data_IF_017266504168
#
_entry.id   IF_017266504168
#
_cell.length_a   1.000
_cell.length_b   1.000
_cell.length_c   1.000
_cell.angle_alpha   90.00
_cell.angle_beta   90.00
_cell.angle_gamma   90.00
#
_symmetry.space_group_name_H-M   'P 1'
#
loop_
_entity.id
_entity.type
_entity.pdbx_description
1 polymer ?
#
# COMPACT_ATOMS: atom_id res chain seq x y z
N UNK A 1 -2.75 -56.86 40.65
CA UNK A 1 -3.06 -57.80 39.15
C UNK A 1 -3.22 -57.66 38.15
N UNK A 2 -2.35 -58.01 36.66
CA UNK A 2 -2.93 -57.87 35.18
C UNK A 2 -4.42 -57.81 34.80
N UNK A 3 -4.73 -57.14 33.80
CA UNK A 3 -5.47 -57.72 32.60
C UNK A 3 -5.83 -55.91 32.62
N UNK A 4 -5.39 -54.99 31.63
CA UNK A 4 -5.81 -55.38 30.22
C UNK A 4 -7.02 -55.15 28.96
N UNK A 5 -6.92 -54.15 27.99
CA UNK A 5 -7.63 -53.75 27.08
C UNK A 5 -9.26 -54.37 26.89
N UNK A 6 -9.72 -52.80 26.53
CA UNK A 6 -10.72 -52.60 24.71
C UNK A 6 -10.51 -51.18 24.61
N UNK A 7 -9.94 -50.98 23.60
CA UNK A 7 -10.69 -51.02 22.27
C UNK A 7 -11.54 -49.72 22.28
N UNK A 8 -11.39 -49.04 21.39
CA UNK A 8 -12.37 -48.49 20.30
C UNK A 8 -13.86 -47.29 20.64
N UNK A 9 -13.24 -46.09 20.59
CA UNK A 9 -13.64 -45.13 18.92
C UNK A 9 -12.94 -43.60 19.04
N UNK A 10 -12.19 -43.46 18.27
CA UNK A 10 -11.89 -42.31 18.00
C UNK A 10 -13.46 -41.78 17.20
N UNK A 11 -13.75 -40.52 17.56
CA UNK A 11 -14.66 -39.94 17.07
C UNK A 11 -13.95 -38.76 16.23
N UNK A 12 -13.78 -38.83 15.03
CA UNK A 12 -12.95 -37.55 14.27
C UNK A 12 -14.51 -36.88 13.62
N UNK A 13 -14.43 -35.73 13.68
CA UNK A 13 -15.94 -35.02 13.29
C UNK A 13 -15.36 -34.35 11.92
N UNK A 14 -15.46 -35.33 10.96
CA UNK A 14 -15.24 -35.00 9.62
C UNK A 14 -16.37 -33.85 9.42
N UNK A 15 -15.58 -32.24 9.12
CA UNK A 15 -16.69 -31.60 8.95
C UNK A 15 -16.95 -32.29 7.08
N UNK A 16 -17.64 -31.63 6.59
CA UNK A 16 -17.68 -32.62 5.12
C UNK A 16 -17.93 -30.70 4.43
N UNK A 17 -16.59 -30.01 3.77
CA UNK A 17 -17.46 -28.89 3.03
C UNK A 17 -17.55 -29.81 1.57
N UNK A 18 -19.36 -29.39 1.75
CA UNK A 18 -19.51 -29.59 0.01
C UNK A 18 -19.52 -28.41 -0.75
N UNK A 19 -18.60 -28.61 -1.56
CA UNK A 19 -18.00 -27.39 -3.03
C UNK A 19 -16.93 -27.28 -2.73
N UNK A 20 -16.28 -27.94 -3.86
CA UNK A 20 -14.97 -28.42 -4.34
C UNK A 20 -13.97 -27.19 -4.92
N UNK A 21 -12.82 -27.42 -3.47
CA UNK A 21 -11.67 -27.07 -3.68
C UNK A 21 -10.44 -28.10 -3.78
N UNK A 22 -10.36 -28.50 -4.75
CA UNK A 22 -9.31 -29.59 -5.70
C UNK A 22 -8.19 -28.34 -5.87
N UNK A 23 -6.85 -28.66 -4.78
CA UNK A 23 -5.79 -28.06 -5.26
C UNK A 23 -5.41 -28.30 -6.34
N UNK A 24 -4.78 -27.64 -7.17
CA UNK A 24 -3.86 -27.56 -8.44
C UNK A 24 -2.79 -28.39 -8.34
N UNK A 25 -2.65 -29.20 -8.76
CA UNK A 25 -1.27 -30.57 -9.32
C UNK A 25 0.14 -29.81 -9.10
N UNK A 26 1.08 -29.72 -8.81
CA UNK A 26 2.70 -29.48 -8.82
C UNK A 26 2.93 -30.42 -9.85
N UNK A 27 2.67 -29.49 -11.35
CA UNK A 27 3.45 -29.66 -12.65
C UNK A 27 5.31 -29.55 -12.17
N UNK A 28 5.60 -30.43 -11.94
CA UNK A 28 7.10 -30.65 -11.88
C UNK A 28 7.13 -31.24 -13.54
N UNK A 29 8.13 -29.78 -14.25
CA UNK A 29 7.92 -29.11 -15.49
C UNK A 29 10.06 -29.95 -15.25
N UNK A 30 9.95 -30.74 -15.74
CA UNK A 30 11.44 -31.49 -15.97
C UNK A 30 11.86 -31.20 -17.03
N UNK A 31 12.86 -30.17 -17.23
CA UNK A 31 13.67 -29.29 -18.57
C UNK A 31 14.74 -29.26 -18.79
N UNK A 32 16.33 -30.42 -18.95
CA UNK A 32 17.37 -30.23 -19.27
C UNK A 32 17.31 -29.17 -20.54
N UNK A 33 18.09 -28.38 -20.73
CA UNK A 33 18.87 -28.13 -22.44
C UNK A 33 20.13 -27.20 -21.49
N UNK A 34 21.54 -27.62 -22.05
CA UNK A 34 22.58 -26.86 -22.30
C UNK A 34 22.38 -25.66 -23.29
N UNK A 35 23.94 -25.00 -22.47
CA UNK A 35 24.44 -23.91 -23.79
C UNK A 35 24.24 -22.56 -22.87
N UNK A 36 24.83 -21.92 -22.59
CA UNK A 36 26.35 -21.50 -22.64
C UNK A 36 27.37 -20.88 -22.13
N UNK A 37 29.01 -21.12 -22.13
CA UNK A 37 29.73 -20.87 -21.11
C UNK A 37 30.44 -19.56 -21.74
N UNK A 38 30.38 -18.47 -20.75
CA UNK A 38 31.61 -17.94 -19.82
C UNK A 38 32.64 -17.00 -20.79
N UNK A 39 32.30 -16.06 -21.52
CA UNK A 39 33.21 -15.38 -22.50
C UNK A 39 34.01 -14.01 -21.32
N UNK A 40 34.94 -14.71 -20.92
CA UNK A 40 36.14 -13.53 -19.86
C UNK A 40 36.38 -12.30 -20.52
N UNK A 41 35.73 -11.21 -19.52
CA UNK A 41 36.91 -9.61 -19.32
C UNK A 41 37.88 -9.49 -20.65
N UNK A 42 38.30 -8.52 -20.69
CA UNK A 42 39.32 -7.30 -21.17
C UNK A 42 39.07 -6.46 -21.96
N UNK A 43 39.32 -5.71 -22.09
CA UNK A 43 40.04 -3.98 -21.21
C UNK A 43 40.04 -2.91 -21.90
N UNK A 44 39.64 -1.62 -21.18
CA UNK A 44 40.17 -0.47 -21.25
C UNK A 44 40.26 0.70 -22.91
N UNK A 45 39.43 1.83 -22.36
CA UNK A 45 39.91 2.51 -22.71
C UNK A 45 39.22 4.21 -21.98
N UNK A 46 39.57 5.16 -21.44
CA UNK A 46 40.19 6.13 -21.82
C UNK A 46 39.25 7.51 -22.79
N UNK A 47 38.58 8.17 -21.76
CA UNK A 47 37.98 9.31 -22.85
C UNK A 47 37.70 10.39 -21.79
N UNK A 48 38.83 11.41 -21.41
CA UNK A 48 38.42 12.82 -20.52
C UNK A 48 37.88 13.60 -21.78
N UNK A 49 36.94 14.67 -21.35
CA UNK A 49 36.83 16.50 -21.76
C UNK A 49 35.40 16.47 -20.89
N UNK A 50 35.47 17.48 -19.81
CA UNK A 50 36.09 19.04 -20.13
C UNK A 50 34.78 19.56 -20.67
N UNK A 51 34.03 20.63 -20.67
CA UNK A 51 34.33 21.46 -19.85
C UNK A 51 33.09 22.39 -19.49
N UNK A 52 31.92 22.69 -18.28
CA UNK A 52 31.94 24.27 -17.86
C UNK A 52 30.81 24.38 -17.71
N UNK A 53 30.73 25.64 -17.36
CA UNK A 53 29.29 26.39 -17.15
C UNK A 53 28.93 26.76 -15.65
N UNK A 54 29.57 28.09 -14.69
CA UNK A 54 28.50 28.32 -13.71
C UNK A 54 27.50 29.52 -14.64
N UNK A 55 26.49 29.67 -13.66
CA UNK A 55 25.62 30.29 -13.85
C UNK A 55 24.92 30.91 -12.44
N UNK A 56 25.55 31.97 -11.90
CA UNK A 56 25.00 32.64 -10.78
C UNK A 56 23.71 33.52 -11.68
N UNK A 57 22.38 33.12 -10.59
CA UNK A 57 21.53 34.66 -10.67
C UNK A 57 20.22 33.62 -9.74
N UNK A 58 19.49 34.43 -9.00
CA UNK A 58 19.36 35.55 -8.58
C UNK A 58 18.01 35.77 -7.47
N UNK A 59 18.48 36.58 -6.04
CA UNK A 59 17.78 36.61 -5.24
C UNK A 59 16.05 36.95 -5.38
N UNK A 60 15.24 36.53 -4.31
CA UNK A 60 14.12 37.14 -4.49
C UNK A 60 13.49 35.45 -3.26
N UNK A 61 13.12 36.15 -2.36
CA UNK A 61 12.80 37.00 -1.64
C UNK A 61 11.29 37.03 -0.70
N UNK A 62 11.32 36.93 -0.01
CA UNK A 62 9.68 37.37 1.04
C UNK A 62 9.15 35.86 0.84
N UNK A 63 9.09 35.31 2.52
CA UNK A 63 8.60 35.42 3.87
C UNK A 63 6.98 35.37 3.76
N UNK A 64 7.00 33.88 5.04
CA UNK A 64 5.58 33.55 4.94
C UNK A 64 5.70 32.61 6.48
N UNK A 65 6.54 32.95 7.65
CA UNK A 65 6.04 32.78 8.87
C UNK A 65 5.34 33.82 9.27
N UNK A 66 4.08 33.28 10.23
CA UNK A 66 3.70 33.84 10.30
C UNK A 66 1.64 34.12 10.07
N UNK A 67 0.99 32.37 10.48
CA UNK A 67 -0.35 32.47 10.76
C UNK A 67 -0.60 32.66 12.34
N UNK A 68 -0.15 33.86 13.08
CA UNK A 68 -1.16 34.43 14.46
C UNK A 68 -2.40 34.32 14.16
N UNK A 69 -3.46 33.73 14.72
CA UNK A 69 -4.73 34.18 15.47
C UNK A 69 -5.79 34.53 14.21
N UNK A 70 -6.76 33.79 14.10
CA UNK A 70 -7.90 33.75 13.83
C UNK A 70 -8.77 32.80 14.40
N UNK A 71 -9.44 32.86 15.70
CA UNK A 71 -10.28 32.50 16.20
C UNK A 71 -11.74 31.85 14.85
N UNK A 72 -11.04 31.90 13.94
CA UNK A 72 -12.31 30.91 12.97
C UNK A 72 -12.08 29.71 13.17
N UNK A 73 -12.86 28.46 12.63
CA UNK A 73 -12.27 27.32 12.01
C UNK A 73 -10.77 27.66 11.19
N UNK A 74 -9.61 27.05 11.04
CA UNK A 74 -9.06 26.93 10.17
C UNK A 74 -9.45 26.19 8.55
N UNK A 75 -9.20 26.86 8.13
CA UNK A 75 -9.94 26.18 6.54
C UNK A 75 -9.02 26.00 5.91
N UNK A 76 -9.02 24.61 5.20
CA UNK A 76 -7.97 23.69 5.06
C UNK A 76 -8.26 23.49 3.67
N UNK A 77 -7.53 23.13 2.49
CA UNK A 77 -7.39 21.76 1.06
C UNK A 77 -6.85 20.90 1.69
N UNK A 78 -5.75 20.25 2.26
CA UNK A 78 -4.62 19.72 2.70
C UNK A 78 -4.34 19.49 3.87
N UNK A 79 -3.40 18.65 4.61
CA UNK A 79 -3.02 18.50 5.46
C UNK A 79 -2.11 19.70 5.97
N UNK A 80 -1.42 20.49 5.16
CA UNK A 80 -0.18 21.38 4.92
C UNK A 80 -1.01 22.47 5.47
N UNK A 81 -2.22 22.77 4.91
CA UNK A 81 -3.02 23.85 5.52
C UNK A 81 -2.53 24.21 7.28
N UNK A 82 -2.72 23.02 7.83
CA UNK A 82 -3.15 22.83 9.36
C UNK A 82 -1.74 22.26 10.19
N UNK A 83 -1.95 22.85 11.40
CA UNK A 83 -0.32 22.81 12.36
C UNK A 83 -0.15 21.20 12.25
N UNK A 84 1.22 21.50 11.99
CA UNK A 84 1.74 19.69 12.04
C UNK A 84 1.55 19.45 13.57
N UNK A 85 1.38 18.02 13.27
CA UNK A 85 1.39 17.54 14.56
C UNK A 85 0.54 18.09 15.45
N UNK A 86 -0.60 18.84 15.29
CA UNK A 86 -1.77 18.79 16.22
C UNK A 86 -3.11 19.06 15.34
N UNK A 87 -3.09 19.12 14.16
CA UNK A 87 -3.87 19.22 13.35
C UNK A 87 -4.10 18.27 11.80
N UNK A 88 -5.01 17.97 11.43
CA UNK A 88 -5.20 17.66 10.16
C UNK A 88 -6.61 17.99 9.07
N UNK A 89 -6.28 18.13 7.82
CA UNK A 89 -7.27 18.23 7.32
C UNK A 89 -8.59 17.31 7.54
N UNK A 90 -10.02 17.90 7.15
CA UNK A 90 -11.19 17.03 7.03
C UNK A 90 -11.98 17.80 6.80
N UNK A 91 -12.85 17.57 6.03
CA UNK A 91 -13.97 18.23 4.90
C UNK A 91 -13.90 19.64 4.90
N UNK A 92 -12.64 20.29 4.90
CA UNK A 92 -11.92 21.45 4.50
C UNK A 92 -11.93 22.21 5.64
N UNK A 93 -11.80 21.57 6.98
CA UNK A 93 -11.52 22.29 8.27
C UNK A 93 -10.48 21.48 8.76
N UNK A 94 -9.42 22.31 9.60
CA UNK A 94 -8.19 21.54 10.29
C UNK A 94 -9.13 20.86 11.50
N UNK A 95 -9.20 19.90 11.80
CA UNK A 95 -9.29 18.91 13.16
C UNK A 95 -8.35 18.78 14.05
N UNK A 96 -8.43 18.76 15.47
CA UNK A 96 -7.49 18.45 15.91
C UNK A 96 -7.03 16.93 16.07
N UNK A 97 -5.65 16.56 16.03
CA UNK A 97 -5.61 15.27 16.28
C UNK A 97 -5.38 14.90 17.84
N UNK A 98 -6.07 13.65 18.16
CA UNK A 98 -5.40 12.91 19.89
C UNK A 98 -4.30 12.44 19.53
N UNK A 99 -2.96 13.38 20.17
CA UNK A 99 -1.84 12.81 20.41
C UNK A 99 -1.64 12.45 21.67
N UNK A 100 -2.66 11.95 22.82
CA UNK A 100 -2.41 12.04 24.25
C UNK A 100 -1.44 10.75 24.37
N UNK A 101 -1.02 10.03 23.42
CA UNK A 101 -0.16 9.20 23.38
C UNK A 101 -0.54 7.32 24.36
N UNK A 102 -1.75 7.87 24.81
CA UNK A 102 -2.69 6.59 25.14
C UNK A 102 -3.18 6.07 23.53
N UNK A 103 -3.56 6.55 22.74
CA UNK A 103 -3.80 6.18 21.65
C UNK A 103 -2.52 6.05 21.08
N UNK A 104 -2.33 4.73 20.39
CA UNK A 104 -2.64 3.39 20.52
C UNK A 104 -1.67 2.65 20.37
N UNK A 105 -1.74 1.70 21.53
CA UNK A 105 -1.04 0.40 21.27
C UNK A 105 -1.52 -0.58 20.36
N UNK A 106 -1.63 -0.45 19.09
CA UNK A 106 -1.81 -1.73 18.07
C UNK A 106 -0.76 -2.31 17.31
N UNK A 107 -1.32 -3.55 17.19
CA UNK A 107 -0.22 -4.30 16.79
C UNK A 107 -0.93 -4.25 15.36
N UNK A 108 -0.31 -4.11 13.97
CA UNK A 108 -0.80 -4.10 13.20
C UNK A 108 -0.15 -5.79 12.42
N UNK A 109 -1.59 -5.65 11.71
CA UNK A 109 -1.65 -7.56 11.09
C UNK A 109 -1.14 -7.57 9.99
N UNK A 110 -0.72 -8.45 9.16
CA UNK A 110 -0.12 -8.84 7.93
C UNK A 110 0.83 -8.05 7.28
N UNK A 111 2.03 -7.36 8.23
CA UNK A 111 3.23 -6.79 7.81
C UNK A 111 2.58 -5.20 7.93
N UNK A 112 1.60 -4.78 8.04
CA UNK A 112 1.21 -3.31 8.26
C UNK A 112 2.09 -2.63 8.88
N UNK A 113 1.61 -1.18 8.81
CA UNK A 113 2.61 -0.57 9.73
C UNK A 113 1.72 0.62 9.93
N UNK A 114 1.69 1.15 11.43
CA UNK A 114 1.21 2.30 11.99
C UNK A 114 1.16 3.40 11.33
N UNK A 115 0.13 4.03 10.35
CA UNK A 115 0.37 5.63 9.58
C UNK A 115 -0.05 6.72 10.45
N UNK A 116 1.08 7.80 10.21
CA UNK A 116 0.79 9.18 10.64
C UNK A 116 0.35 10.34 9.38
N UNK A 117 -0.51 10.61 9.91
CA UNK A 117 -1.04 12.22 8.96
C UNK A 117 -0.83 13.13 9.68
N UNK A 118 -0.23 14.19 8.81
CA UNK A 118 0.14 15.29 9.13
C UNK A 118 1.11 15.43 10.34
N UNK A 119 1.70 14.52 10.76
CA UNK A 119 2.31 14.19 11.85
C UNK A 119 1.71 13.64 13.77
N UNK A 120 0.56 13.40 13.12
CA UNK A 120 -0.83 13.09 14.10
C UNK A 120 -0.55 11.49 14.04
N UNK A 121 -1.26 10.87 15.18
CA UNK A 121 -1.30 9.31 14.97
C UNK A 121 -2.98 8.76 14.96
N UNK A 122 -3.65 8.63 13.73
CA UNK A 122 -5.16 8.13 13.62
C UNK A 122 -5.34 7.02 14.11
N UNK A 123 -4.03 6.15 15.10
CA UNK A 123 -4.65 4.98 15.20
C UNK A 123 -5.04 3.49 14.72
N UNK A 124 -4.53 4.04 13.00
CA UNK A 124 -4.96 3.03 11.92
C UNK A 124 -3.83 2.25 11.36
N UNK A 125 -4.08 1.27 10.99
CA UNK A 125 -2.91 0.71 10.35
C UNK A 125 -3.04 1.02 8.56
N UNK A 126 -2.50 0.58 7.90
CA UNK A 126 -2.08 0.87 6.32
C UNK A 126 -1.07 0.04 6.36
N UNK A 127 -0.94 -1.07 4.48
CA UNK A 127 -0.31 -1.52 3.96
C UNK A 127 0.92 -0.48 4.02
N UNK A 128 2.15 -0.69 3.83
CA UNK A 128 3.93 -0.50 3.75
C UNK A 128 3.38 -0.20 2.00
N UNK A 129 4.01 1.35 1.68
CA UNK A 129 4.40 1.68 0.38
C UNK A 129 5.43 1.11 -0.65
N UNK A 130 5.46 0.37 -1.48
CA UNK A 130 6.40 -0.35 -2.08
C UNK A 130 7.12 1.18 -3.04
N UNK A 131 6.28 1.93 -3.74
CA UNK A 131 6.56 2.99 -4.30
C UNK A 131 6.07 4.44 -3.84
N UNK A 132 6.56 5.31 -3.81
CA UNK A 132 6.49 7.04 -3.85
C UNK A 132 5.60 7.60 -5.12
N UNK A 133 6.93 6.81 -5.91
CA UNK A 133 6.99 7.28 -7.39
C UNK A 133 7.23 6.42 -8.21
N UNK A 134 7.35 6.45 -9.78
CA UNK A 134 7.71 5.68 -11.12
C UNK A 134 8.67 5.14 -10.68
N UNK A 135 9.82 5.99 -10.49
CA UNK A 135 11.26 6.19 -10.14
C UNK A 135 12.24 4.87 -9.51
N UNK A 136 10.60 4.70 -8.03
CA UNK A 136 11.23 3.69 -7.02
C UNK A 136 10.95 2.65 -7.56
N UNK A 137 10.82 2.28 -8.43
CA UNK A 137 10.37 0.77 -8.91
C UNK A 137 11.67 0.13 -9.47
N UNK A 138 12.62 1.16 -9.52
CA UNK A 138 14.01 0.08 -10.01
C UNK A 138 14.31 -0.36 -11.55
N UNK A 139 12.49 -1.11 -12.26
CA UNK A 139 12.77 -0.66 -13.26
C UNK A 139 12.18 -0.09 -14.43
N UNK A 140 12.63 0.51 -15.51
CA UNK A 140 12.34 1.32 -15.97
C UNK A 140 10.41 1.11 -16.91
N UNK A 141 10.76 -0.08 -16.56
CA UNK A 141 9.35 -0.95 -17.60
C UNK A 141 8.28 -0.77 -16.30
N UNK A 142 8.14 -0.26 -15.54
CA UNK A 142 6.96 -0.40 -13.94
C UNK A 142 6.74 0.91 -13.74
N UNK A 143 5.80 0.95 -13.21
CA UNK A 143 4.99 2.76 -12.91
C UNK A 143 4.34 2.08 -11.54
N UNK A 144 4.73 3.72 -10.81
CA UNK A 144 3.72 3.44 -9.17
C UNK A 144 2.19 3.37 -9.43
N UNK A 145 1.60 2.44 -9.10
CA UNK A 145 0.34 2.35 -9.46
C UNK A 145 -0.01 2.89 -7.53
N UNK A 146 -0.99 3.73 -7.55
CA UNK A 146 -1.45 4.09 -6.21
C UNK A 146 -2.41 2.95 -5.58
N UNK A 147 -2.45 2.68 -4.43
CA UNK A 147 -2.40 2.18 -3.49
C UNK A 147 -4.46 2.68 -3.28
N UNK A 148 -5.11 1.45 -2.30
CA UNK A 148 -6.29 1.97 -2.09
C UNK A 148 -6.07 2.64 -0.52
N UNK A 149 -5.63 2.91 -0.43
CA UNK A 149 -5.30 4.00 1.36
C UNK A 149 -5.06 5.43 0.62
N UNK A 150 -6.21 6.19 0.48
CA UNK A 150 -5.61 7.37 0.22
C UNK A 150 -6.34 8.32 0.96
N UNK A 151 -5.30 9.88 1.05
CA UNK A 151 -6.12 10.83 1.97
C UNK A 151 -7.55 11.09 1.05
N UNK A 152 -8.59 11.95 2.02
CA UNK A 152 -9.55 12.15 1.05
C UNK A 152 -9.47 13.34 0.34
N UNK A 153 -8.72 14.39 0.57
CA UNK A 153 -7.74 15.29 -0.53
C UNK A 153 -6.99 14.53 -1.40
N UNK A 154 -6.52 13.17 -1.54
CA UNK A 154 -5.55 13.15 -2.29
C UNK A 154 -6.20 13.08 -4.13
N UNK A 155 -5.64 13.45 -5.03
CA UNK A 155 -5.99 13.41 -6.75
C UNK A 155 -5.77 12.11 -7.20
N UNK A 156 -6.83 11.77 -7.32
CA UNK A 156 -6.93 10.35 -7.75
C UNK A 156 -5.56 9.73 -9.44
N UNK A 157 -5.25 8.69 -8.69
CA UNK A 157 -3.95 8.23 -9.63
C UNK A 157 -2.64 8.80 -8.74
N UNK A 158 -2.89 9.72 -7.55
CA UNK A 158 -1.43 10.11 -7.35
C UNK A 158 -1.13 9.65 -6.42
N UNK A 159 0.31 8.67 -6.17
CA UNK A 159 0.69 7.88 -5.02
C UNK A 159 0.98 8.88 -4.01
N UNK A 160 1.19 10.08 -4.24
CA UNK A 160 2.15 10.75 -2.91
C UNK A 160 1.07 10.72 -1.96
N UNK A 161 0.11 10.67 -2.07
CA UNK A 161 -0.66 10.86 -0.64
C UNK A 161 -1.79 9.27 -0.52
N UNK A 162 -1.04 8.45 -0.90
CA UNK A 162 -1.73 7.33 -0.39
C UNK A 162 -0.52 6.13 -0.21
N UNK A 163 -1.09 4.97 0.58
CA UNK A 163 -0.47 3.94 1.20
C UNK A 163 -0.73 2.80 0.59
N UNK A 164 0.14 1.80 0.79
CA UNK A 164 -0.22 0.62 -0.82
C UNK A 164 0.10 0.82 -1.85
N UNK A 165 1.07 1.55 -2.27
CA UNK A 165 1.40 1.76 -3.52
C UNK A 165 2.16 0.22 -4.05
N UNK A 166 2.39 0.25 -5.10
CA UNK A 166 3.21 -1.22 -5.87
C UNK A 166 3.45 -0.61 -6.86
N UNK A 167 4.61 -1.69 -7.39
CA UNK A 167 5.35 -1.25 -8.75
C UNK A 167 4.51 -2.41 -9.52
N UNK A 168 4.24 -2.14 -10.57
CA UNK A 168 3.69 -3.07 -11.37
C UNK A 168 4.02 -2.51 -13.05
N UNK A 169 4.04 -3.63 -14.22
CA UNK A 169 3.97 -3.17 -15.61
C UNK A 169 3.59 -2.08 -16.16
N UNK A 170 3.77 -1.08 -16.64
CA UNK A 170 3.07 -0.02 -17.11
C UNK A 170 2.08 -0.03 -18.20
N UNK A 171 1.30 0.69 -18.05
CA UNK A 171 0.12 0.56 -19.12
C UNK A 171 -1.40 -0.25 -18.35
N UNK A 172 -1.47 -0.14 -17.40
CA UNK A 172 -3.19 -0.13 -16.85
C UNK A 172 -3.58 1.20 -16.69
N UNK A 173 -5.12 1.49 -16.89
CA UNK A 173 -5.89 2.60 -16.33
C UNK A 173 -6.22 2.23 -14.96
N UNK A 174 -5.89 3.63 -14.23
CA UNK A 174 -6.51 3.46 -12.76
C UNK A 174 -5.80 3.26 -12.11
N UNK A 175 -6.38 3.26 -10.73
CA UNK A 175 -5.22 2.25 -9.50
C UNK A 175 -5.58 1.21 -9.48
N UNK A 176 -4.98 0.40 -8.88
CA UNK A 176 -4.79 -0.96 -8.55
C UNK A 176 -6.29 -1.67 -7.85
N UNK A 177 -7.31 -2.23 -8.52
CA UNK A 177 -8.31 -2.50 -7.96
C UNK A 177 -8.19 -3.50 -7.10
N UNK A 178 -7.45 -3.93 -6.25
CA UNK A 178 -7.16 -4.48 -5.00
C UNK A 178 -8.44 -4.43 -4.24
N UNK A 179 -8.77 -5.46 -3.29
CA UNK A 179 -9.92 -4.63 -2.44
C UNK A 179 -9.18 -4.09 -1.00
N UNK A 180 -9.98 -4.02 -0.33
CA UNK A 180 -9.73 -2.86 1.25
C UNK A 180 -9.08 -4.24 1.80
N UNK A 181 -8.80 -4.21 3.25
CA UNK A 181 -8.23 -5.38 3.80
C UNK A 181 -8.49 -5.28 5.30
N UNK A 182 -9.93 -5.05 6.00
CA UNK A 182 -10.58 -4.71 7.28
C UNK A 182 -10.25 -3.08 7.32
N UNK A 183 -9.52 -2.38 6.87
CA UNK A 183 -9.29 -0.92 6.56
C UNK A 183 -8.94 -1.00 5.15
N UNK A 184 -8.53 0.54 5.19
CA UNK A 184 -8.45 0.88 3.49
C UNK A 184 -9.69 1.83 2.63
N UNK A 185 -10.48 2.28 3.41
CA UNK A 185 -11.90 2.74 3.14
C UNK A 185 -11.49 3.97 3.70
N UNK A 186 -12.29 5.01 2.69
CA UNK A 186 -12.78 6.66 3.29
C UNK A 186 -13.09 6.68 4.78
N UNK A 187 -12.37 8.02 5.25
CA UNK A 187 -13.64 8.47 6.62
C UNK A 187 -15.03 7.95 6.35
N UNK A 188 -15.90 7.50 7.73
CA UNK A 188 -17.30 6.92 7.02
C UNK A 188 -17.69 5.73 6.95
N UNK A 189 -16.43 5.01 5.88
CA UNK A 189 -16.63 3.42 5.54
C UNK A 189 -15.91 2.74 5.96
N UNK A 190 -16.42 0.89 6.19
CA UNK A 190 -15.45 0.02 6.97
C UNK A 190 -15.64 -0.72 5.30
N UNK A 191 -14.50 -1.54 5.94
CA UNK A 191 -13.96 -2.40 4.48
C UNK A 191 -15.21 -3.90 5.62
N UNK A 192 -15.89 -4.45 4.42
CA UNK A 192 -16.52 -5.88 3.98
C UNK A 192 -15.88 -6.50 3.83
N UNK A 193 -15.45 -7.87 4.69
CA UNK A 193 -15.62 -9.07 3.66
C UNK A 193 -16.41 -9.79 3.65
N UNK A 194 -17.68 -9.24 4.21
CA UNK A 194 -18.97 -9.91 4.62
C UNK A 194 -19.85 -10.77 3.01
N UNK A 195 -19.73 -11.03 2.22
CA UNK A 195 -20.45 -11.06 1.10
C UNK A 195 -20.14 -10.48 -0.16
N UNK A 196 -18.31 -10.28 -0.06
CA UNK A 196 -17.98 -9.07 -0.91
C UNK A 196 -16.54 -9.75 -1.47
N UNK A 197 -16.87 -10.68 -2.45
CA UNK A 197 -15.46 -11.00 -2.82
C UNK A 197 -14.57 -10.21 -3.78
N UNK A 198 -13.28 -9.57 -3.15
CA UNK A 198 -12.63 -8.45 -3.99
C UNK A 198 -11.04 -9.52 -3.79
N UNK A 199 -10.40 -9.35 -4.89
CA UNK A 199 -9.15 -9.66 -4.81
C UNK A 199 -7.68 -9.09 -3.86
N UNK A 200 -7.48 -9.89 -3.23
CA UNK A 200 -6.06 -9.70 -2.43
C UNK A 200 -5.24 -9.02 -2.83
N UNK A 201 -5.18 -8.87 -3.89
CA UNK A 201 -3.96 -8.44 -4.95
C UNK A 201 -3.83 -8.51 -6.50
N UNK A 202 -3.53 -7.38 -7.09
CA UNK A 202 -3.32 -7.10 -8.37
C UNK A 202 -2.20 -6.89 -9.01
N UNK A 203 -1.48 -7.45 -10.05
CA UNK A 203 -0.43 -6.72 -11.19
C UNK A 203 -0.85 -6.86 -12.25
N UNK A 204 -0.40 -5.18 -13.44
CA UNK A 204 -0.81 -4.91 -14.71
C UNK A 204 0.29 -5.88 -15.26
N UNK A 205 -0.86 -6.09 -16.39
CA UNK A 205 -0.33 -6.62 -17.11
C UNK A 205 -0.98 -6.59 -18.84
N UNK A 206 0.05 -5.36 -19.49
CA UNK A 206 -0.44 -4.66 -20.73
C UNK A 206 -1.04 -3.76 -20.50
N UNK A 207 -2.19 -3.90 -20.45
CA UNK A 207 -3.55 -3.26 -20.36
C UNK A 207 -4.81 -3.34 -19.18
N UNK A 208 -4.53 -4.41 -18.90
CA UNK A 208 -5.31 -4.75 -17.78
C UNK A 208 -5.42 -5.47 -16.38
N UNK A 209 -6.16 -5.21 -15.60
CA UNK A 209 -5.34 -5.85 -13.87
C UNK A 209 -5.36 -7.10 -13.96
N UNK A 210 -4.80 -7.78 -13.54
CA UNK A 210 -4.53 -9.87 -13.50
C UNK A 210 -4.81 -9.71 -11.81
N UNK A 211 -5.75 -10.22 -11.17
CA UNK A 211 -5.86 -10.11 -10.06
C UNK A 211 -6.03 -11.75 -9.38
N UNK A 212 -5.62 -12.00 -8.10
CA UNK A 212 -5.95 -12.90 -7.20
C UNK A 212 -7.76 -13.33 -7.18
N UNK A 213 -7.91 -14.84 -7.31
CA UNK A 213 -9.37 -15.03 -7.00
C UNK A 213 -9.76 -15.59 -5.68
N UNK A 214 -8.82 -14.84 -4.99
CA UNK A 214 -8.95 -15.84 -3.16
C UNK A 214 -10.31 -15.13 -2.46
N UNK A 215 -10.65 -13.74 -2.93
CA UNK A 215 -11.91 -13.07 -1.88
C UNK A 215 -10.89 -12.58 -0.66
N UNK A 216 -9.94 -12.74 -0.74
CA UNK A 216 -8.61 -12.04 -0.04
C UNK A 216 -9.29 -10.46 0.85
N UNK A 217 -9.31 -9.46 -0.39
CA UNK A 217 -9.73 -8.42 -0.27
C UNK A 217 -11.90 -8.44 -0.13
N UNK A 218 -11.77 -7.40 0.67
CA UNK A 218 -12.98 -6.43 1.15
C UNK A 218 -13.49 -5.15 -0.34
N UNK A 219 -15.23 -4.61 0.31
CA UNK A 219 -15.51 -3.68 -0.40
C UNK A 219 -15.55 -2.59 0.69
N UNK A 220 -15.24 -1.20 0.42
CA UNK A 220 -15.48 -0.27 1.22
C UNK A 220 -17.46 0.30 1.38
N UNK A 221 -17.82 -0.39 2.22
CA UNK A 221 -19.28 0.03 2.81
C UNK A 221 -19.48 1.54 3.57
N UNK A 222 -20.22 2.33 3.22
CA UNK A 222 -20.74 3.59 4.15
C UNK A 222 -21.18 2.73 5.62
N UNK A 223 -20.76 3.38 6.84
CA UNK A 223 -21.06 2.42 7.79
C UNK A 223 -22.15 3.63 8.69
N UNK A 224 -23.57 3.28 8.61
CA UNK A 224 -24.57 3.82 8.84
C UNK A 224 -24.77 4.02 10.62
#
# INVERSE_FOLDING_TARGET
MRYALHSSLLGFFTLVCAGGCTPPERVFATGKDDLADGGQVTSSSSGQGGSGGDGQGGAGGIGGSGGQGGAGPALCSTDADCLKGEEWCVGGSCVPCDNSGLMCNIQCEFGWLPYTRNGCYPCACAPPNECGADTDCGDPTHQCYTGNFCWDWCPPEDPSCCYGNTCSPAGCSGPNPAGCVKTGCQPGQQCTTLNACSASTCSCSGSFWICTKDCGGGKCIDVE
#
